data_IF_359287599304
#
_entry.id   IF_359287599304
#
_cell.length_a   1.000
_cell.length_b   1.000
_cell.length_c   1.000
_cell.angle_alpha   90.00
_cell.angle_beta   90.00
_cell.angle_gamma   90.00
#
_symmetry.space_group_name_H-M   'P 1'
#
loop_
_entity.id
_entity.type
_entity.pdbx_description
1 polymer ?
#
# COMPACT_ATOMS: atom_id res chain seq x y z
N UNK A 1 3.60 6.02 14.65
CA UNK A 1 4.88 6.72 13.93
C UNK A 1 5.77 7.97 13.95
N UNK A 2 4.71 8.74 14.41
CA UNK A 2 5.20 10.33 14.29
C UNK A 2 6.77 10.12 15.36
N UNK A 3 7.19 9.45 15.81
CA UNK A 3 8.04 9.60 16.85
C UNK A 3 9.40 8.98 17.08
N UNK A 4 9.01 7.90 15.74
CA UNK A 4 9.99 6.40 15.75
C UNK A 4 10.61 6.58 14.99
N UNK A 5 12.50 6.40 14.65
CA UNK A 5 12.97 6.30 13.87
C UNK A 5 12.89 5.56 12.34
N UNK A 6 12.83 4.26 12.67
CA UNK A 6 12.57 3.52 12.11
C UNK A 6 11.54 2.13 12.51
N UNK A 7 11.15 1.92 11.55
CA UNK A 7 9.84 0.60 11.73
C UNK A 7 10.40 -1.01 11.37
N UNK A 8 10.34 -1.77 12.28
CA UNK A 8 11.32 -3.08 11.84
C UNK A 8 10.68 -4.35 12.37
N UNK A 9 10.23 -5.43 11.55
CA UNK A 9 9.42 -6.79 11.84
C UNK A 9 9.26 -7.02 10.53
N UNK A 10 7.75 -7.65 10.48
CA UNK A 10 7.10 -7.87 9.06
C UNK A 10 5.24 -7.41 8.96
N UNK A 11 5.49 -6.04 9.63
CA UNK A 11 3.63 -5.93 10.20
C UNK A 11 3.32 -5.78 8.90
N UNK A 12 1.77 -5.00 8.63
CA UNK A 12 1.81 -4.39 7.73
C UNK A 12 1.23 -3.05 7.41
N UNK A 13 1.49 -2.39 8.80
CA UNK A 13 1.58 -0.95 9.28
C UNK A 13 3.10 -0.43 8.41
N UNK A 14 4.22 -1.70 8.68
CA UNK A 14 5.44 -0.97 8.22
C UNK A 14 5.51 -0.87 6.37
N UNK A 15 4.35 -1.31 6.08
CA UNK A 15 4.49 -1.00 4.52
C UNK A 15 3.16 0.30 3.85
N UNK A 16 1.80 -0.08 4.50
CA UNK A 16 0.73 0.77 4.73
C UNK A 16 1.06 2.32 5.35
N UNK A 17 1.45 1.74 6.39
CA UNK A 17 1.14 3.23 7.11
C UNK A 17 2.15 4.10 7.15
N UNK A 18 3.50 3.46 7.44
CA UNK A 18 5.00 4.18 7.70
C UNK A 18 5.39 5.17 6.70
N UNK A 19 5.13 4.87 5.17
CA UNK A 19 5.27 5.49 4.10
C UNK A 19 4.54 6.78 4.02
N UNK A 20 3.43 6.96 5.26
CA UNK A 20 2.85 8.22 5.09
C UNK A 20 3.48 9.09 5.88
N UNK A 21 4.20 8.63 6.77
CA UNK A 21 5.16 9.72 7.93
C UNK A 21 6.57 9.83 7.36
N UNK A 22 6.97 9.18 6.43
CA UNK A 22 7.96 9.12 5.43
C UNK A 22 9.00 8.23 6.72
N UNK A 23 8.51 7.14 7.55
CA UNK A 23 9.38 6.23 8.61
C UNK A 23 9.50 5.32 7.48
N UNK A 24 11.25 5.17 7.53
CA UNK A 24 11.63 4.42 7.05
C UNK A 24 11.61 2.68 7.52
N UNK A 25 11.04 1.38 7.14
CA UNK A 25 10.66 0.37 7.56
C UNK A 25 11.44 -0.77 7.27
N UNK A 26 12.49 -1.77 8.02
CA UNK A 26 12.79 -2.90 7.62
C UNK A 26 11.93 -3.65 7.95
N UNK A 27 11.41 -4.62 6.85
CA UNK A 27 10.47 -5.56 6.28
C UNK A 27 11.66 -6.87 6.38
N UNK A 28 11.11 -8.14 7.50
CA UNK A 28 12.05 -8.75 7.56
C UNK A 28 11.47 -10.03 6.91
N UNK A 29 11.65 -10.81 5.96
CA UNK A 29 11.19 -12.08 5.47
C UNK A 29 9.85 -11.77 4.69
N UNK A 30 9.78 -12.89 3.98
CA UNK A 30 8.68 -12.88 2.99
C UNK A 30 6.75 -12.39 3.14
N UNK A 31 6.61 -12.15 4.02
CA UNK A 31 5.24 -11.68 4.60
C UNK A 31 4.89 -10.97 3.81
N UNK A 32 5.59 -9.75 3.41
CA UNK A 32 4.65 -8.60 2.87
C UNK A 32 5.17 -8.99 1.20
N UNK A 33 5.40 -10.15 0.88
CA UNK A 33 5.76 -10.10 -0.94
C UNK A 33 4.92 -9.87 -1.65
N UNK A 34 5.35 -9.58 -2.93
CA UNK A 34 3.71 -9.06 -3.67
C UNK A 34 2.85 -8.14 -3.54
N UNK A 35 2.91 -7.20 -2.18
CA UNK A 35 2.37 -6.01 -1.74
C UNK A 35 3.10 -5.16 -2.86
N UNK A 36 2.50 -3.92 -3.05
CA UNK A 36 2.90 -2.44 -3.60
C UNK A 36 3.93 -1.93 -2.14
N UNK A 37 4.91 -1.68 -2.89
CA UNK A 37 6.08 -0.67 -1.98
C UNK A 37 6.77 0.36 -2.12
N UNK A 38 6.82 0.91 -0.82
CA UNK A 38 7.32 3.00 -1.24
C UNK A 38 8.66 2.41 -1.13
N UNK A 39 9.14 3.45 -1.49
CA UNK A 39 10.46 3.93 -1.14
C UNK A 39 11.44 3.66 -0.23
N UNK A 40 10.34 3.92 1.32
CA UNK A 40 10.87 4.00 3.12
C UNK A 40 11.10 2.53 3.08
N UNK A 41 10.53 1.28 2.17
CA UNK A 41 11.19 0.18 2.82
C UNK A 41 12.21 -0.60 2.61
N UNK A 42 12.89 -1.36 3.15
CA UNK A 42 14.20 -1.92 2.60
C UNK A 42 14.10 -3.61 3.44
N UNK A 43 13.87 -3.96 2.27
CA UNK A 43 13.96 -5.56 2.51
C UNK A 43 14.73 -6.21 3.10
N UNK A 44 14.26 -6.93 3.72
CA UNK A 44 16.01 -8.17 4.49
C UNK A 44 15.60 -9.52 4.68
N UNK A 45 16.28 -10.30 4.61
CA UNK A 45 16.23 -11.91 4.98
C UNK A 45 16.01 -12.11 6.45
N UNK A 46 15.29 -13.04 6.93
CA UNK A 46 15.35 -13.56 8.35
C UNK A 46 17.03 -13.69 8.68
N UNK A 47 17.62 -13.02 8.48
CA UNK A 47 19.43 -13.75 8.77
C UNK A 47 19.98 -12.21 9.64
N UNK A 48 20.63 -12.18 10.62
CA UNK A 48 20.61 -11.27 11.95
C UNK A 48 21.86 -10.20 11.23
N UNK A 49 23.06 -10.83 10.34
CA UNK A 49 23.60 -9.82 9.30
C UNK A 49 22.86 -8.75 8.59
N UNK A 50 22.32 -9.51 7.82
CA UNK A 50 21.13 -8.61 6.84
C UNK A 50 19.94 -7.57 7.53
N UNK A 51 19.45 -7.86 8.99
CA UNK A 51 18.73 -7.04 9.48
C UNK A 51 19.86 -6.09 9.73
N UNK A 52 20.89 -6.35 10.69
CA UNK A 52 21.74 -5.69 11.11
C UNK A 52 22.04 -4.36 10.02
N UNK A 53 22.14 -4.66 8.83
CA UNK A 53 22.58 -3.84 7.70
C UNK A 53 21.54 -2.98 7.28
N UNK A 54 20.17 -3.81 7.18
CA UNK A 54 19.07 -2.74 6.90
C UNK A 54 18.70 -2.07 7.92
N UNK A 55 19.11 -2.09 9.48
CA UNK A 55 18.39 -1.61 10.17
C UNK A 55 20.07 -0.07 10.29
N UNK A 56 20.82 -0.85 9.83
CA UNK A 56 21.74 0.24 9.87
C UNK A 56 21.90 1.06 8.46
N UNK A 57 21.26 1.30 7.31
CA UNK A 57 20.85 1.59 6.29
C UNK A 57 20.11 3.07 6.90
N UNK A 58 18.36 2.39 7.23
CA UNK A 58 17.52 3.09 7.74
C UNK A 58 18.00 4.41 8.96
N UNK A 59 18.89 4.07 9.58
CA UNK A 59 19.32 5.01 10.34
C UNK A 59 20.70 6.09 9.65
N UNK A 60 21.16 5.71 9.63
CA UNK A 60 22.70 6.11 9.32
C UNK A 60 22.97 6.17 7.15
N UNK A 61 21.96 5.86 6.37
CA UNK A 61 22.39 5.99 4.87
C UNK A 61 21.87 7.23 4.70
N UNK A 62 22.61 8.77 5.03
CA UNK A 62 22.40 9.79 4.27
C UNK A 62 21.13 10.43 2.75
N UNK A 63 21.70 9.33 2.05
CA UNK A 63 21.47 9.21 0.88
C UNK A 63 19.38 8.64 0.38
N UNK A 64 19.79 7.04 1.29
CA UNK A 64 18.13 6.88 1.56
C UNK A 64 17.43 7.84 2.46
N UNK A 65 18.21 8.58 3.41
CA UNK A 65 16.98 9.27 4.27
C UNK A 65 16.69 10.54 3.72
N UNK A 66 17.85 11.10 3.03
CA UNK A 66 16.92 12.11 2.03
C UNK A 66 15.89 11.97 1.30
N UNK A 67 16.16 10.81 0.97
CA UNK A 67 14.89 10.19 -0.13
C UNK A 67 13.31 10.00 0.78
N UNK A 68 13.92 9.91 1.79
CA UNK A 68 12.44 9.83 2.64
C UNK A 68 11.31 11.12 2.50
N UNK A 69 11.99 12.06 2.57
CA UNK A 69 11.12 13.45 2.64
C UNK A 69 9.94 13.53 1.41
N UNK A 70 10.25 12.52 -0.09
CA UNK A 70 9.76 12.47 -0.88
C UNK A 70 9.03 11.68 -1.17
N UNK A 71 8.58 10.87 -0.49
CA UNK A 71 7.58 9.26 -0.37
C UNK A 71 6.61 9.57 -0.43
N UNK A 72 6.26 8.95 -1.53
CA UNK A 72 4.91 8.60 -1.82
C UNK A 72 4.13 7.58 -1.42
N UNK A 73 3.22 7.60 -0.81
CA UNK A 73 2.32 6.10 -0.01
C UNK A 73 1.31 5.62 -1.08
N UNK A 74 1.53 4.41 -1.64
CA UNK A 74 1.24 3.75 -2.80
C UNK A 74 -0.46 3.05 -2.29
N UNK A 75 -0.55 3.53 -1.04
CA UNK A 75 -1.79 3.01 -0.49
C UNK A 75 -2.80 4.17 -0.23
N UNK A 76 -2.20 5.35 -0.25
CA UNK A 76 -2.77 6.83 -0.02
C UNK A 76 -2.45 7.65 -1.19
N UNK A 77 -2.96 7.03 -2.49
CA UNK A 77 -2.67 7.65 -3.86
C UNK A 77 -3.40 9.55 -3.71
N UNK A 78 -4.21 10.19 -2.65
CA UNK A 78 -4.60 11.30 -2.73
C UNK A 78 -3.42 12.21 -1.59
N UNK A 79 -3.23 11.35 -0.37
CA UNK A 79 -2.25 11.88 0.94
C UNK A 79 -3.45 12.93 1.53
N UNK A 80 -4.86 13.19 1.17
CA UNK A 80 -5.40 14.58 1.77
C UNK A 80 -6.29 13.70 3.07
N UNK A 81 -6.20 12.81 3.45
CA UNK A 81 -7.17 12.39 4.99
C UNK A 81 -8.73 12.22 4.21
N UNK A 82 -8.87 12.39 3.16
CA UNK A 82 -10.35 11.96 2.80
C UNK A 82 -11.50 11.39 2.51
N UNK A 83 -10.40 10.30 2.50
CA UNK A 83 -11.21 8.70 2.46
C UNK A 83 -12.47 8.27 2.60
N UNK A 84 -12.66 8.62 3.78
CA UNK A 84 -13.97 8.67 5.04
C UNK A 84 -15.49 9.55 3.98
N UNK A 85 -14.60 10.61 3.66
CA UNK A 85 -15.91 11.49 3.26
C UNK A 85 -16.12 10.31 1.61
N UNK A 86 -15.05 10.11 0.97
CA UNK A 86 -15.31 9.57 -0.12
C UNK A 86 -16.04 8.58 -0.32
N UNK A 87 -15.68 7.54 0.27
CA UNK A 87 -16.79 6.15 0.78
C UNK A 87 -17.91 6.69 1.45
N UNK A 88 -17.98 7.37 2.29
CA UNK A 88 -19.87 8.28 2.65
C UNK A 88 -20.14 8.98 1.08
N UNK A 89 -19.57 9.43 0.51
CA UNK A 89 -20.04 10.53 -0.35
C UNK A 89 -20.76 8.89 -1.70
N UNK A 90 -19.83 8.09 -1.73
CA UNK A 90 -20.38 6.69 -2.47
C UNK A 90 -21.64 6.09 -1.73
N UNK A 91 -21.77 5.92 -0.88
CA UNK A 91 -22.81 4.95 -0.15
C UNK A 91 -24.03 5.71 -0.32
N UNK A 92 -24.15 7.23 -0.24
CA UNK A 92 -24.97 8.01 -0.14
C UNK A 92 -25.72 8.16 -1.19
N UNK A 93 -25.09 8.21 -2.68
CA UNK A 93 -25.63 8.23 -3.65
C UNK A 93 -25.38 6.85 -4.63
N UNK A 94 -24.97 5.84 -4.28
CA UNK A 94 -25.38 4.29 -5.24
C UNK A 94 -26.93 4.30 -4.92
N UNK A 95 -27.63 4.00 -6.07
CA UNK A 95 -28.92 4.01 -6.46
C UNK A 95 -28.74 2.53 -5.75
N UNK A 96 -30.11 2.61 -5.16
CA UNK A 96 -30.79 1.19 -4.45
C UNK A 96 -31.50 0.68 -5.34
N UNK A 97 -31.37 0.05 -6.84
CA UNK A 97 -32.74 -0.09 -7.35
C UNK A 97 -32.31 -1.66 -7.73
N UNK A 98 -32.77 -2.21 -8.71
CA UNK A 98 -33.27 -4.13 -8.23
C UNK A 98 -31.77 -4.05 -9.83
N UNK A 99 -30.51 -3.43 -10.09
CA UNK A 99 -29.54 -3.84 -10.97
C UNK A 99 -28.46 -3.68 -9.29
N UNK A 100 -29.00 -3.02 -7.84
CA UNK A 100 -28.08 -3.86 -6.47
C UNK A 100 -28.31 -4.92 -6.08
N UNK A 101 -29.67 -5.70 -6.99
CA UNK A 101 -29.62 -6.92 -6.45
C UNK A 101 -29.55 -7.99 -6.79
N UNK A 102 -29.19 -7.62 -8.69
CA UNK A 102 -28.80 -8.56 -9.47
C UNK A 102 -27.34 -8.60 -9.29
N UNK A 103 -27.15 -9.87 -8.94
CA UNK A 103 -25.58 -10.23 -9.33
C UNK A 103 -25.07 -10.28 -10.48
N UNK A 104 -24.68 -9.20 -11.29
CA UNK A 104 -23.79 -9.49 -12.77
C UNK A 104 -22.55 -10.30 -12.18
N UNK A 105 -22.20 -11.20 -13.31
CA UNK A 105 -20.83 -11.62 -13.42
C UNK A 105 -20.70 -11.07 -14.23
N UNK A 106 -19.08 -10.19 -14.63
CA UNK A 106 -17.96 -9.53 -15.31
C UNK A 106 -17.89 -9.80 -16.49
N UNK A 107 -18.13 -11.69 -16.73
CA UNK A 107 -17.44 -12.60 -18.03
C UNK A 107 -18.99 -12.39 -18.70
N UNK A 108 -18.60 -11.82 -20.12
CA UNK A 108 -19.28 -12.31 -20.64
C UNK A 108 -19.89 -13.63 -21.10
N UNK A 109 -21.42 -13.72 -21.26
CA UNK A 109 -21.64 -14.70 -21.46
C UNK A 109 -21.44 -15.11 -22.77
N UNK A 110 -21.05 -16.32 -23.45
CA UNK A 110 -20.83 -16.65 -24.58
C UNK A 110 -21.68 -16.20 -25.43
N UNK A 111 -23.27 -15.54 -25.60
CA UNK A 111 -24.16 -14.68 -26.49
C UNK A 111 -23.83 -13.45 -26.92
N UNK A 112 -23.27 -13.06 -26.00
CA UNK A 112 -22.94 -11.22 -25.47
C UNK A 112 -21.42 -11.29 -26.14
N UNK A 113 -20.49 -12.14 -26.42
CA UNK A 113 -19.19 -11.63 -27.51
C UNK A 113 -19.59 -11.61 -28.42
N UNK A 114 -20.84 -12.38 -29.44
CA UNK A 114 -20.92 -12.37 -30.49
C UNK A 114 -21.18 -11.13 -30.71
N UNK A 115 -21.64 -9.51 -30.36
CA UNK A 115 -21.90 -8.13 -30.21
C UNK A 115 -20.46 -7.62 -29.96
N UNK A 116 -19.02 -7.97 -30.00
CA UNK A 116 -17.77 -7.27 -29.50
C UNK A 116 -17.32 -7.01 -30.88
N UNK A 117 -17.32 -7.48 -32.38
CA UNK A 117 -16.88 -7.68 -33.39
C UNK A 117 -17.34 -6.68 -34.38
N UNK A 118 -18.27 -5.60 -34.39
CA UNK A 118 -18.46 -4.93 -35.00
C UNK A 118 -18.11 -3.13 -34.80
#
# INVERSE_FOLDING_TARGET
MRHVAVVIGNSSSGVIEAPSFGVPTVNIGDRQKGRSKAQSQIDVRCRTGEIVNGVKKALFDEQFRRGLKSVSNPYDPYGDGKVSERIVGVLKNVPLDRKMLEKSLDFPCPEEVKYFHE
#
